data_IF_980118423598
#
_entry.id   IF_980118423598
#
_cell.length_a   1.000
_cell.length_b   1.000
_cell.length_c   1.000
_cell.angle_alpha   90.00
_cell.angle_beta   90.00
_cell.angle_gamma   90.00
#
_symmetry.space_group_name_H-M   'P 1'
#
loop_
_entity.id
_entity.type
_entity.pdbx_description
1 polymer ?
#
# COMPACT_ATOMS: atom_id res chain seq x y z
N UNK A 1 10.10 -12.47 25.09
CA UNK A 1 10.77 -12.96 23.66
C UNK A 1 11.50 -13.09 22.73
N UNK A 2 11.78 -14.08 22.12
CA UNK A 2 13.37 -14.20 21.23
C UNK A 2 12.66 -13.30 19.90
N UNK A 3 13.25 -12.85 19.40
CA UNK A 3 13.56 -11.92 17.91
C UNK A 3 13.18 -13.34 16.88
N UNK A 4 12.66 -13.56 16.11
CA UNK A 4 12.16 -13.97 14.99
C UNK A 4 13.19 -13.81 14.16
N UNK A 5 14.59 -13.99 13.86
CA UNK A 5 15.89 -13.79 12.88
C UNK A 5 15.48 -13.53 11.25
N UNK A 6 14.61 -14.47 10.91
CA UNK A 6 14.38 -14.69 9.37
C UNK A 6 13.08 -13.68 8.84
N UNK A 7 12.50 -13.12 10.61
CA UNK A 7 11.07 -12.07 10.06
C UNK A 7 12.05 -10.84 9.88
N UNK A 8 13.00 -10.56 11.10
CA UNK A 8 13.91 -9.63 10.98
C UNK A 8 14.75 -9.43 9.87
N UNK A 9 15.55 -10.27 9.52
CA UNK A 9 15.89 -10.17 8.29
C UNK A 9 15.07 -9.50 6.85
N UNK A 10 13.93 -10.17 6.66
CA UNK A 10 13.20 -9.77 5.72
C UNK A 10 13.16 -8.25 6.17
N UNK A 11 12.51 -8.05 6.86
CA UNK A 11 12.03 -6.44 7.63
C UNK A 11 12.95 -5.22 7.09
N UNK A 12 14.30 -5.78 7.33
CA UNK A 12 14.86 -4.73 7.22
C UNK A 12 16.13 -4.91 5.44
N UNK A 13 15.36 -6.03 4.67
CA UNK A 13 16.11 -6.55 3.75
C UNK A 13 15.17 -5.54 1.86
N UNK A 14 16.24 -5.43 1.28
CA UNK A 14 16.28 -4.74 0.05
C UNK A 14 15.30 -5.83 -1.07
N UNK A 15 15.82 -7.10 -0.58
CA UNK A 15 15.59 -8.37 -1.42
C UNK A 15 14.85 -9.65 -0.82
N UNK A 16 14.05 -10.74 -1.39
CA UNK A 16 13.51 -11.65 -0.63
C UNK A 16 14.71 -12.69 0.02
N UNK A 17 14.54 -12.90 1.37
CA UNK A 17 15.23 -13.52 2.33
C UNK A 17 14.57 -15.03 2.72
N UNK A 18 14.86 -16.13 2.14
CA UNK A 18 14.84 -17.37 2.33
C UNK A 18 15.46 -17.96 3.66
N UNK A 19 14.24 -17.95 4.69
CA UNK A 19 14.67 -19.00 6.01
C UNK A 19 13.64 -20.29 6.44
N UNK A 20 14.50 -21.44 7.15
CA UNK A 20 13.81 -22.12 8.24
C UNK A 20 12.30 -21.74 8.75
N UNK A 21 11.68 -22.47 8.69
CA UNK A 21 10.00 -22.22 8.50
C UNK A 21 9.45 -23.47 9.22
N UNK A 22 9.23 -23.36 10.31
CA UNK A 22 8.27 -24.80 11.25
C UNK A 22 7.36 -23.30 12.51
N UNK A 23 7.24 -22.28 11.78
CA UNK A 23 5.90 -21.24 12.48
C UNK A 23 4.24 -21.37 11.74
N UNK A 24 3.28 -21.30 12.62
CA UNK A 24 2.66 -21.01 11.49
C UNK A 24 2.41 -19.40 11.56
N UNK A 25 2.19 -18.90 10.27
CA UNK A 25 1.93 -17.61 9.83
C UNK A 25 1.00 -17.61 8.44
N UNK A 26 0.33 -16.19 8.67
CA UNK A 26 -0.76 -16.19 7.62
C UNK A 26 -0.32 -16.21 6.40
N UNK A 27 -0.16 -16.91 5.31
CA UNK A 27 0.86 -16.36 3.95
C UNK A 27 0.00 -16.98 2.81
N UNK A 28 0.71 -16.05 1.58
CA UNK A 28 0.08 -16.28 0.74
C UNK A 28 0.96 -16.08 -0.56
N UNK A 29 1.16 -16.06 -2.02
CA UNK A 29 1.83 -15.99 -3.13
C UNK A 29 2.27 -14.73 -3.26
N UNK A 30 3.62 -15.11 -3.16
CA UNK A 30 4.21 -13.32 -3.14
C UNK A 30 4.13 -12.18 -1.86
N UNK A 31 3.83 -12.74 -0.87
CA UNK A 31 4.15 -11.69 0.40
C UNK A 31 5.29 -11.11 0.94
N UNK A 32 6.15 -12.08 0.67
CA UNK A 32 7.64 -12.06 1.05
C UNK A 32 7.91 -10.94 -0.50
N UNK A 33 7.56 -10.50 -1.33
CA UNK A 33 7.86 -9.78 -2.37
C UNK A 33 6.91 -8.28 -2.10
N UNK A 34 5.65 -8.35 -1.55
CA UNK A 34 5.14 -7.34 -1.02
C UNK A 34 6.03 -7.13 0.54
N UNK A 35 6.54 -7.38 1.05
CA UNK A 35 7.52 -6.83 2.13
C UNK A 35 8.54 -5.98 1.54
N UNK A 36 9.36 -6.70 0.80
CA UNK A 36 10.14 -6.09 -0.39
C UNK A 36 9.78 -4.92 -0.51
N UNK A 37 8.78 -4.53 -1.28
CA UNK A 37 7.74 -3.69 -2.17
C UNK A 37 8.16 -2.41 -1.30
N UNK A 38 7.15 -2.75 -0.28
CA UNK A 38 7.10 -1.75 0.83
C UNK A 38 8.54 -1.37 1.22
N UNK A 39 9.68 -1.80 1.15
CA UNK A 39 11.29 -1.46 1.64
C UNK A 39 11.73 -0.55 0.73
N UNK A 40 11.37 -0.92 -0.36
CA UNK A 40 11.95 -0.66 -1.93
C UNK A 40 12.56 0.93 -1.96
N UNK A 41 13.23 1.40 -2.15
CA UNK A 41 13.31 3.07 -2.27
C UNK A 41 13.02 3.25 -3.52
N UNK A 42 12.57 4.80 -3.59
CA UNK A 42 11.91 5.36 -4.83
C UNK A 42 12.96 6.68 -5.04
N UNK A 43 12.84 6.98 -6.68
CA UNK A 43 13.83 7.97 -7.15
C UNK A 43 12.72 8.92 -7.36
N UNK A 44 11.77 9.37 -6.38
CA UNK A 44 10.17 10.15 -7.04
C UNK A 44 10.80 11.33 -5.71
N UNK A 45 9.98 12.70 -6.23
CA UNK A 45 9.74 13.69 -5.41
C UNK A 45 8.56 14.39 -5.57
N UNK A 46 7.58 15.17 -4.84
CA UNK A 46 7.01 16.08 -4.18
C UNK A 46 7.01 16.76 -5.13
N UNK A 47 6.51 17.54 -6.17
CA UNK A 47 6.17 18.99 -7.35
C UNK A 47 5.07 19.36 -6.85
N UNK A 48 4.97 20.87 -6.59
CA UNK A 48 4.22 21.56 -6.37
C UNK A 48 3.27 22.35 -7.21
N UNK A 49 2.05 22.02 -7.14
CA UNK A 49 1.19 21.96 -8.43
C UNK A 49 0.59 23.51 -8.08
N UNK A 50 0.82 24.63 -8.20
CA UNK A 50 0.70 26.45 -8.18
C UNK A 50 -0.86 26.41 -9.04
N UNK A 51 -0.87 26.17 -9.89
CA UNK A 51 -2.31 26.26 -10.58
C UNK A 51 -3.25 25.61 -10.08
N UNK A 52 -3.17 24.45 -9.64
CA UNK A 52 -4.18 23.68 -9.02
C UNK A 52 -4.66 23.72 -7.20
N UNK A 53 -3.56 24.65 -6.70
CA UNK A 53 -2.97 24.98 -5.64
C UNK A 53 -4.18 26.33 -5.01
N UNK A 54 -5.27 26.67 -4.21
CA UNK A 54 -6.12 27.28 -3.46
C UNK A 54 -6.22 27.55 -2.51
N UNK A 55 -5.71 28.81 -1.95
CA UNK A 55 -5.26 29.40 -0.51
C UNK A 55 -7.02 29.19 0.67
N UNK A 56 -6.81 29.50 1.69
CA UNK A 56 -8.02 29.41 2.77
C UNK A 56 -8.67 30.67 2.55
N UNK A 57 -8.77 31.43 1.90
CA UNK A 57 -10.03 32.58 1.47
C UNK A 57 -10.61 32.48 -0.17
N UNK A 58 -9.69 30.59 -0.68
CA UNK A 58 -10.28 30.53 -1.99
C UNK A 58 -9.43 31.09 -3.23
N UNK A 59 -8.14 31.98 -2.82
CA UNK A 59 -7.52 32.15 -4.08
C UNK A 59 -6.52 31.73 -4.76
N UNK A 60 -7.07 31.18 -6.16
CA UNK A 60 -6.18 30.65 -6.52
C UNK A 60 -4.46 30.68 -6.62
N UNK A 61 -3.83 29.64 -6.98
CA UNK A 61 -2.28 29.94 -6.62
C UNK A 61 -1.66 30.43 -5.20
N UNK A 62 -2.53 30.54 -4.52
CA UNK A 62 -2.25 30.83 -2.98
C UNK A 62 -1.68 29.38 -2.28
N UNK A 63 -0.82 29.53 -1.58
CA UNK A 63 -0.30 28.65 -1.16
C UNK A 63 -0.20 28.29 1.32
N UNK A 64 -1.23 28.94 1.34
CA UNK A 64 -1.00 29.68 3.06
C UNK A 64 -2.16 28.25 3.82
N UNK A 65 -2.56 27.25 2.89
CA UNK A 65 -2.94 26.66 3.27
C UNK A 65 -2.18 25.73 4.49
N UNK A 66 -2.58 24.65 5.47
CA UNK A 66 -1.86 23.49 6.17
C UNK A 66 -2.86 21.92 5.28
N UNK A 67 -3.72 22.42 4.75
CA UNK A 67 -3.81 21.49 3.85
C UNK A 67 -3.28 20.74 2.75
N UNK A 68 -3.25 19.41 2.50
CA UNK A 68 -2.06 18.95 1.49
C UNK A 68 -3.18 17.54 0.57
N UNK A 69 -3.42 17.73 -0.40
CA UNK A 69 -3.60 16.83 -1.36
C UNK A 69 -2.74 16.44 -2.32
N UNK A 70 -1.51 15.38 -2.36
CA UNK A 70 -1.44 14.48 -3.48
C UNK A 70 -1.99 13.86 -4.64
N UNK A 71 -1.51 13.97 -5.68
CA UNK A 71 -1.47 13.18 -6.88
C UNK A 71 -0.87 12.32 -7.12
N UNK A 72 -0.84 11.47 -7.69
CA UNK A 72 0.25 10.25 -7.84
C UNK A 72 -0.19 9.09 -7.24
N UNK A 73 0.88 8.12 -7.93
CA UNK A 73 0.91 6.57 -7.21
C UNK A 73 0.94 6.54 -5.65
N UNK A 74 -0.28 5.97 -5.06
CA UNK A 74 -0.14 6.03 -3.67
C UNK A 74 0.75 5.58 -3.02
N UNK A 75 1.17 4.08 -3.16
CA UNK A 75 2.04 3.31 -2.92
C UNK A 75 3.80 4.24 -2.69
N UNK A 76 3.79 5.45 -3.66
CA UNK A 76 5.07 6.19 -3.63
C UNK A 76 4.80 7.37 -2.71
N UNK A 77 3.38 7.88 -2.68
CA UNK A 77 3.39 8.86 -2.11
C UNK A 77 3.69 8.99 -0.37
N UNK A 78 2.81 7.38 0.08
CA UNK A 78 3.27 6.86 1.58
C UNK A 78 4.70 7.09 1.93
N UNK A 79 5.42 6.41 0.37
CA UNK A 79 7.18 6.13 1.22
C UNK A 79 7.75 7.65 0.83
N UNK A 80 7.17 8.66 0.57
CA UNK A 80 7.28 10.06 0.54
C UNK A 80 6.98 10.53 1.87
N UNK A 81 5.77 10.18 2.25
CA UNK A 81 5.79 10.98 3.36
C UNK A 81 6.35 10.62 4.60
N UNK A 82 7.01 8.97 4.41
CA UNK A 82 7.80 8.57 5.58
C UNK A 82 8.84 9.52 5.51
N UNK A 83 9.28 10.23 4.91
CA UNK A 83 10.59 11.36 5.38
C UNK A 83 10.23 12.26 6.33
N UNK A 84 9.01 12.95 6.29
CA UNK A 84 8.61 13.99 7.12
C UNK A 84 7.65 13.46 8.29
N UNK A 85 6.48 12.39 8.13
CA UNK A 85 5.61 12.61 8.49
C UNK A 85 5.58 11.00 9.43
N UNK A 86 6.62 10.18 9.62
CA UNK A 86 6.98 9.15 10.32
C UNK A 86 6.49 9.02 11.97
N UNK A 87 5.36 8.35 12.29
CA UNK A 87 4.73 8.93 13.84
C UNK A 87 4.08 9.88 13.66
N UNK A 88 3.55 10.14 13.23
CA UNK A 88 3.10 11.49 13.01
C UNK A 88 1.47 12.16 12.61
N UNK A 89 1.12 10.76 12.36
CA UNK A 89 -0.69 11.21 11.92
C UNK A 89 -1.22 10.45 12.62
N UNK A 90 -2.09 11.13 12.87
CA UNK A 90 -3.26 10.70 14.28
C UNK A 90 -4.36 10.06 13.41
N UNK A 91 -4.82 9.99 12.62
CA UNK A 91 -5.96 9.22 11.75
C UNK A 91 -5.51 8.73 10.47
N UNK A 92 -5.17 7.75 9.74
CA UNK A 92 -5.48 7.35 8.89
C UNK A 92 -7.10 6.80 8.14
N UNK A 93 -7.80 7.28 7.31
CA UNK A 93 -8.99 6.26 6.23
C UNK A 93 -8.60 5.72 5.06
N UNK A 94 -8.92 4.60 5.11
CA UNK A 94 -8.75 4.05 3.44
C UNK A 94 -10.34 3.14 3.33
N UNK A 95 -9.89 3.71 2.19
CA UNK A 95 -10.90 2.96 1.45
C UNK A 95 -11.22 2.23 0.04
N UNK A 96 -9.96 0.96 0.49
CA UNK A 96 -9.80 0.48 -0.78
C UNK A 96 -10.82 -0.44 -1.86
N UNK A 97 -10.42 -1.35 -2.89
CA UNK A 97 -11.53 -1.64 -3.56
C UNK A 97 -11.90 -2.72 -2.63
N UNK A 98 -12.88 -3.35 -2.78
CA UNK A 98 -13.74 -4.38 -1.69
C UNK A 98 -13.90 -5.91 -2.53
N UNK A 99 -13.11 -5.89 -3.66
CA UNK A 99 -12.50 -7.00 -4.58
C UNK A 99 -13.93 -7.55 -4.67
N UNK A 100 -14.82 -7.12 -5.23
CA UNK A 100 -16.55 -7.64 -5.54
C UNK A 100 -16.23 -8.53 -6.95
N UNK A 101 -15.52 -8.79 -7.37
CA UNK A 101 -15.46 -9.54 -8.73
C UNK A 101 -15.22 -8.49 -10.25
N UNK A 102 -15.89 -7.22 -9.77
CA UNK A 102 -15.58 -6.10 -11.02
C UNK A 102 -14.56 -4.98 -10.55
N UNK A 103 -14.07 -5.06 -9.33
CA UNK A 103 -13.45 -3.87 -8.79
C UNK A 103 -11.83 -4.07 -9.65
N UNK A 104 -11.40 -2.53 -9.76
CA UNK A 104 -9.86 -2.66 -10.43
C UNK A 104 -9.12 -2.67 -9.27
N UNK A 105 -7.86 -3.37 -9.29
CA UNK A 105 -6.68 -3.06 -8.45
C UNK A 105 -5.36 -2.69 -9.22
N UNK A 106 -4.38 -1.93 -8.22
CA UNK A 106 -3.11 -1.87 -8.65
C UNK A 106 -2.47 -3.06 -9.00
N UNK A 107 -1.93 -3.14 -10.22
CA UNK A 107 -1.27 -4.41 -10.75
C UNK A 107 0.34 -3.86 -9.70
N UNK A 108 0.80 -4.14 -8.80
CA UNK A 108 2.39 -3.74 -8.26
C UNK A 108 2.92 -4.80 -9.27
N UNK A 109 3.62 -4.31 -10.10
CA UNK A 109 4.71 -4.99 -11.10
C UNK A 109 5.50 -5.23 -10.70
N UNK A 110 5.58 -6.88 -9.93
CA UNK A 110 6.47 -8.15 -9.33
C UNK A 110 7.58 -8.83 -10.20
N UNK A 111 7.43 -8.10 -11.91
CA UNK A 111 7.96 -8.91 -12.96
C UNK A 111 8.75 -7.40 -13.55
N UNK A 112 10.31 -7.14 -13.31
CA UNK A 112 11.10 -6.51 -14.20
C UNK A 112 11.32 -6.90 -15.61
N UNK A 113 10.56 -7.59 -15.78
CA UNK A 113 11.00 -7.72 -17.60
C UNK A 113 9.38 -8.08 -18.51
N UNK A 114 8.69 -7.46 -19.17
CA UNK A 114 7.96 -7.52 -20.12
C UNK A 114 7.34 -6.14 -20.62
N UNK A 115 8.14 -5.77 -21.73
CA UNK A 115 7.77 -4.64 -22.31
C UNK A 115 6.78 -5.58 -23.68
N UNK A 116 6.31 -6.63 -23.92
CA UNK A 116 5.52 -7.89 -24.69
C UNK A 116 3.93 -7.55 -24.12
N UNK A 117 3.72 -7.09 -22.64
CA UNK A 117 1.78 -7.25 -22.07
C UNK A 117 1.28 -5.83 -22.95
N UNK A 118 2.25 -4.83 -23.05
CA UNK A 118 1.59 -2.97 -23.31
C UNK A 118 0.70 -3.43 -24.11
N UNK A 119 0.21 -4.31 -24.68
CA UNK A 119 -0.64 -4.20 -25.81
C UNK A 119 -2.34 -4.54 -26.16
N UNK A 120 -2.79 -5.15 -24.63
CA UNK A 120 -4.50 -5.65 -24.98
C UNK A 120 -4.57 -5.50 -23.52
N UNK A 121 -4.73 -4.88 -22.97
CA UNK A 121 -5.98 -3.84 -21.85
C UNK A 121 -5.58 -2.61 -21.52
N UNK A 122 -6.63 -1.88 -22.10
CA UNK A 122 -7.00 -0.59 -22.26
C UNK A 122 -7.05 0.38 -20.93
N UNK A 123 -6.46 -0.04 -19.80
CA UNK A 123 -6.86 0.83 -18.78
C UNK A 123 -5.91 1.39 -17.82
N UNK A 124 -5.43 2.35 -18.05
CA UNK A 124 -4.77 2.60 -17.20
C UNK A 124 -5.35 4.12 -16.42
N UNK A 125 -4.46 4.18 -15.09
CA UNK A 125 -5.40 5.72 -14.66
C UNK A 125 -4.65 6.88 -14.88
N UNK A 126 -4.76 8.13 -14.61
CA UNK A 126 -4.59 9.51 -15.23
C UNK A 126 -3.10 9.40 -15.10
N UNK A 127 -2.25 8.50 -14.63
CA UNK A 127 -0.38 8.60 -14.25
C UNK A 127 -0.24 7.49 -15.31
N UNK A 128 -0.86 7.13 -15.89
CA UNK A 128 -0.12 5.87 -16.33
C UNK A 128 0.11 4.46 -15.95
N UNK A 129 -0.43 4.16 -14.72
CA UNK A 129 -0.42 2.64 -14.02
C UNK A 129 -1.64 1.82 -14.62
N UNK A 130 -1.31 0.62 -14.70
CA UNK A 130 -2.06 -0.30 -15.04
C UNK A 130 -3.02 -0.51 -14.07
N UNK A 131 -4.77 -0.17 -14.77
CA UNK A 131 -5.60 -1.00 -13.39
C UNK A 131 -5.69 -2.32 -14.32
N UNK A 132 -6.21 -3.55 -13.29
CA UNK A 132 -6.87 -4.57 -13.84
C UNK A 132 -7.71 -5.14 -13.01
N UNK A 133 -8.70 -5.49 -13.81
CA UNK A 133 -9.99 -5.72 -13.18
C UNK A 133 -9.68 -7.47 -12.38
N UNK A 134 -9.54 -7.46 -11.32
CA UNK A 134 -10.05 -8.64 -10.23
C UNK A 134 -10.60 -9.83 -10.58
N UNK A 135 -11.23 -10.68 -11.07
CA UNK A 135 -12.13 -11.63 -10.98
C UNK A 135 -12.29 -12.95 -10.25
N UNK A 136 -13.16 -12.92 -10.07
CA UNK A 136 -13.09 -14.62 -9.07
C UNK A 136 -12.72 -15.70 -9.84
N UNK A 137 -12.50 -15.51 -11.23
CA UNK A 137 -12.27 -16.58 -11.98
C UNK A 137 -10.40 -16.88 -12.37
N UNK A 138 -9.81 -15.68 -11.33
CA UNK A 138 -8.51 -15.45 -11.31
C UNK A 138 -8.05 -16.03 -10.19
N UNK A 139 -7.47 -17.51 -10.13
CA UNK A 139 -6.76 -18.37 -9.31
C UNK A 139 -5.78 -17.31 -8.09
N UNK A 140 -5.64 -15.75 -8.95
CA UNK A 140 -5.13 -15.31 -7.40
C UNK A 140 -5.85 -14.25 -7.05
N UNK A 141 -7.15 -14.05 -7.30
CA UNK A 141 -8.47 -13.85 -6.87
C UNK A 141 -8.13 -12.52 -5.53
N UNK A 142 -8.09 -13.46 -4.45
CA UNK A 142 -7.60 -12.81 -3.11
C UNK A 142 -5.96 -12.39 -2.90
N UNK A 143 -5.40 -13.47 -3.58
CA UNK A 143 -3.74 -12.76 -3.49
C UNK A 143 -3.15 -11.32 -4.10
N UNK A 144 -3.93 -11.26 -5.26
CA UNK A 144 -3.91 -9.89 -5.56
C UNK A 144 -4.26 -8.65 -5.14
N UNK A 145 -5.38 -8.91 -4.68
CA UNK A 145 -6.24 -7.95 -3.49
C UNK A 145 -4.72 -7.66 -2.35
N UNK A 146 -4.64 -8.86 -1.74
CA UNK A 146 -3.67 -8.86 -0.88
C UNK A 146 -2.42 -7.92 -0.98
N UNK A 147 -1.42 -8.32 -2.13
CA UNK A 147 -0.73 -8.22 -2.67
C UNK A 147 -0.33 -6.50 -2.93
N UNK A 148 -1.33 -5.80 -3.46
CA UNK A 148 -1.64 -4.47 -3.61
C UNK A 148 -1.60 -4.18 -1.49
N UNK A 149 -2.57 -4.30 -1.20
CA UNK A 149 -2.91 -3.54 0.30
C UNK A 149 -1.74 -3.68 1.15
N UNK A 150 -1.29 -4.70 1.32
CA UNK A 150 0.08 -4.99 2.56
C UNK A 150 0.87 -4.46 2.58
N UNK A 151 1.54 -3.81 1.12
CA UNK A 151 2.53 -3.05 1.37
C UNK A 151 2.28 -1.58 1.48
N UNK A 152 1.14 -1.08 1.37
CA UNK A 152 0.47 0.13 1.63
C UNK A 152 -0.40 0.42 3.02
N UNK A 153 -0.24 -1.05 3.84
CA UNK A 153 -0.76 -0.78 5.14
C UNK A 153 0.58 -0.92 6.19
N UNK A 154 1.60 -1.53 5.76
CA UNK A 154 3.01 -1.07 6.39
C UNK A 154 3.58 -0.25 6.50
N UNK A 155 3.58 0.61 4.97
CA UNK A 155 4.14 2.04 5.62
C UNK A 155 3.09 3.24 6.42
N UNK A 156 1.93 2.86 6.15
CA UNK A 156 0.76 3.66 6.92
C UNK A 156 1.43 3.26 8.72
N UNK A 157 1.77 1.98 8.98
CA UNK A 157 1.83 1.83 10.14
C UNK A 157 3.09 2.59 10.40
N UNK A 158 4.37 3.04 9.90
CA UNK A 158 5.38 3.50 10.34
C UNK A 158 4.40 5.42 10.39
N UNK A 159 4.07 5.48 9.51
CA UNK A 159 3.39 7.16 9.63
C UNK A 159 2.42 7.31 10.35
N UNK A 160 1.64 6.51 11.21
CA UNK A 160 0.95 6.30 12.29
C UNK A 160 1.56 7.09 13.52
N UNK A 161 0.96 7.45 14.43
CA UNK A 161 1.48 8.16 15.78
C UNK A 161 1.37 7.04 16.16
N UNK A 162 2.02 7.25 18.06
CA UNK A 162 1.56 6.06 18.84
C UNK A 162 -0.03 5.69 19.35
N UNK A 163 -0.68 7.01 19.25
CA UNK A 163 -1.43 7.54 19.94
C UNK A 163 -2.52 7.21 18.59
N UNK A 164 -2.55 7.15 17.46
CA UNK A 164 -3.07 7.32 16.37
C UNK A 164 -4.01 6.05 16.15
N UNK A 165 -4.93 6.38 14.88
CA UNK A 165 -6.04 5.25 14.89
C UNK A 165 -6.44 5.05 13.04
N UNK A 166 -5.95 3.93 12.76
CA UNK A 166 -6.28 3.37 11.32
C UNK A 166 -7.87 3.00 11.01
N UNK A 167 -8.98 3.43 10.45
CA UNK A 167 -9.73 2.80 9.76
C UNK A 167 -9.47 2.65 8.05
N UNK A 168 -10.66 1.40 7.76
CA UNK A 168 -10.59 0.61 6.80
C UNK A 168 -12.15 0.00 6.43
N UNK A 169 -12.64 1.32 5.62
CA UNK A 169 -14.05 0.46 4.93
C UNK A 169 -13.38 -1.06 4.03
N UNK A 170 -14.40 -1.68 4.13
CA UNK A 170 -14.39 -3.49 3.68
C UNK A 170 -15.74 -3.76 3.66
N UNK A 171 -16.32 -4.62 2.93
CA UNK A 171 -17.15 -5.34 3.16
C UNK A 171 -17.13 -7.11 3.66
N UNK A 172 -18.30 -7.84 3.02
CA UNK A 172 -17.47 -9.11 3.44
C UNK A 172 -16.84 -9.88 3.07
N UNK A 173 -16.63 -9.57 1.38
CA UNK A 173 -15.23 -10.22 0.34
C UNK A 173 -14.18 -10.45 0.92
N UNK A 174 -13.08 -9.08 1.67
CA UNK A 174 -12.17 -9.05 1.85
C UNK A 174 -12.17 -8.91 3.34
N UNK A 175 -13.17 -9.02 4.32
CA UNK A 175 -12.97 -8.83 5.99
C UNK A 175 -12.10 -10.01 6.60
N UNK A 176 -12.74 -10.93 6.06
CA UNK A 176 -11.70 -12.01 7.10
C UNK A 176 -10.25 -11.77 6.55
N UNK A 177 -9.36 -11.84 5.18
CA UNK A 177 -8.33 -11.24 5.06
C UNK A 177 -7.70 -10.19 5.53
N UNK A 178 -8.50 -9.31 5.52
CA UNK A 178 -8.48 -7.51 6.23
C UNK A 178 -8.05 -7.81 7.43
N UNK A 179 -8.81 -8.10 8.24
CA UNK A 179 -8.13 -8.62 9.77
C UNK A 179 -7.09 -9.19 10.42
N UNK A 180 -6.94 -10.29 9.09
CA UNK A 180 -5.79 -11.30 9.09
C UNK A 180 -4.37 -10.43 9.24
N UNK A 181 -4.19 -9.57 7.51
CA UNK A 181 -3.25 -9.02 8.01
C UNK A 181 -3.29 -7.25 8.58
N UNK A 182 -4.23 -6.80 8.96
CA UNK A 182 -4.07 -5.63 10.20
C UNK A 182 -3.86 -6.08 11.79
N UNK A 183 -3.93 -7.55 11.91
CA UNK A 183 -3.81 -7.99 13.13
C UNK A 183 -2.08 -8.29 13.60
N UNK A 184 -1.32 -8.61 12.23
CA UNK A 184 -0.16 -9.18 11.65
C UNK A 184 0.76 -7.63 11.78
N UNK A 185 0.60 -6.50 10.97
CA UNK A 185 0.77 -5.33 10.90
C UNK A 185 0.85 -4.33 12.09
N UNK A 186 -0.30 -4.72 12.90
CA UNK A 186 -0.99 -3.65 13.71
C UNK A 186 -0.70 -4.53 15.15
N UNK A 187 -0.47 -5.17 15.69
CA UNK A 187 -1.43 -6.05 16.91
C UNK A 187 -2.63 -6.63 16.77
N UNK A 188 -2.90 -7.86 17.11
CA UNK A 188 -4.19 -8.35 17.45
C UNK A 188 -5.05 -7.70 18.59
N UNK A 189 -4.42 -7.23 19.28
CA UNK A 189 -4.28 -6.49 20.91
C UNK A 189 -5.02 -5.08 20.52
N UNK A 190 -4.50 -4.48 19.16
CA UNK A 190 -5.14 -3.23 18.72
C UNK A 190 -6.30 -3.42 17.93
N UNK A 191 -6.59 -4.42 17.57
CA UNK A 191 -7.77 -4.43 16.50
C UNK A 191 -9.61 -3.95 18.35
#
# INVERSE_FOLDING_TARGET
>A
RAIDADVLRQEISATVVEGAQDRYQFTWPDKKKSVVLANQPIAKTLRLDREKSVGRDGTPGSIDTENIYIEGDNLDVLKLLQETYLGKVKVIYIDPPYNTGSDFIYEDDFSLETEEYLGNSGQFDEEGNRLVQNTESNGRFHTDWLNMLYPRLRIAKDLLAEDGAIFVSIDEHEHANLVRIMSEIFGSENY
#
